data_IF_922244102311
#
_entry.id   IF_922244102311
#
_cell.length_a   1.000
_cell.length_b   1.000
_cell.length_c   1.000
_cell.angle_alpha   90.00
_cell.angle_beta   90.00
_cell.angle_gamma   90.00
#
_symmetry.space_group_name_H-M   'P 1'
#
loop_
_entity.id
_entity.type
_entity.pdbx_description
1 polymer ?
#
# COMPACT_ATOMS: atom_id res chain seq x y z
N UNK A 1 27.53 3.28 30.18
CA UNK A 1 26.07 3.75 29.46
C UNK A 1 25.46 3.33 28.86
N UNK A 2 24.75 1.79 28.88
CA UNK A 2 24.13 1.22 28.07
C UNK A 2 22.92 2.05 27.39
N UNK A 3 22.75 2.41 26.73
CA UNK A 3 21.84 3.59 26.18
C UNK A 3 20.77 2.22 25.82
N UNK A 4 19.76 2.41 26.91
CA UNK A 4 18.15 1.46 26.75
C UNK A 4 17.93 2.21 25.57
N UNK A 5 17.88 1.03 24.27
CA UNK A 5 16.85 1.65 22.99
C UNK A 5 15.57 1.30 23.54
N UNK A 6 14.94 1.81 22.52
CA UNK A 6 13.50 2.24 22.29
C UNK A 6 12.99 0.43 22.06
N UNK A 7 12.53 -0.32 23.23
CA UNK A 7 11.70 -1.62 23.02
C UNK A 7 10.26 -1.22 22.41
N UNK A 8 9.88 -2.42 20.84
CA UNK A 8 8.07 -2.17 20.84
C UNK A 8 7.72 -3.42 21.26
N UNK A 9 6.63 -3.85 21.87
CA UNK A 9 5.68 -4.83 22.20
C UNK A 9 4.85 -4.48 21.55
N UNK A 10 4.65 -5.81 20.17
CA UNK A 10 3.63 -6.20 20.07
C UNK A 10 2.64 -6.92 20.36
N UNK A 11 1.48 -6.45 20.78
CA UNK A 11 0.25 -7.45 21.11
C UNK A 11 -1.24 -7.53 19.85
N UNK A 12 -1.40 -8.46 19.53
CA UNK A 12 -2.56 -8.90 18.63
C UNK A 12 -2.22 -9.67 17.55
N UNK A 13 -1.35 -10.77 17.84
CA UNK A 13 -2.18 -11.73 16.71
C UNK A 13 -0.65 -10.99 15.43
N UNK A 14 0.88 -10.80 16.03
CA UNK A 14 1.69 -9.92 14.66
C UNK A 14 2.31 -11.87 14.01
N UNK A 15 2.53 -11.58 13.18
CA UNK A 15 3.07 -12.81 12.45
C UNK A 15 5.05 -12.04 12.52
N UNK A 16 5.87 -13.27 12.14
CA UNK A 16 7.67 -12.99 12.39
C UNK A 16 7.60 -11.60 11.68
N UNK A 17 7.20 -11.11 10.14
CA UNK A 17 7.87 -10.23 9.58
C UNK A 17 6.91 -8.43 10.60
N UNK A 18 5.57 -8.81 10.46
CA UNK A 18 5.36 -7.72 11.79
C UNK A 18 6.20 -7.60 12.70
N UNK A 19 6.84 -8.84 13.74
CA UNK A 19 7.50 -8.70 14.53
C UNK A 19 9.24 -8.16 13.97
N UNK A 20 9.32 -8.08 12.98
CA UNK A 20 10.83 -7.34 12.76
C UNK A 20 10.36 -6.21 12.32
N UNK A 21 9.30 -5.52 12.18
CA UNK A 21 9.38 -3.92 11.77
C UNK A 21 10.02 -3.03 12.76
N UNK A 22 10.20 -3.61 13.71
CA UNK A 22 10.61 -2.69 14.92
C UNK A 22 12.64 -2.40 14.29
N UNK A 23 13.06 -3.56 14.01
CA UNK A 23 14.80 -3.17 13.08
C UNK A 23 14.41 -2.27 12.26
N UNK A 24 13.10 -2.37 10.97
CA UNK A 24 13.68 -1.55 10.08
C UNK A 24 13.24 0.06 10.65
N UNK A 25 12.04 0.12 11.08
CA UNK A 25 11.47 1.38 11.80
C UNK A 25 12.42 2.01 12.39
N UNK A 26 13.10 1.26 13.19
CA UNK A 26 14.37 2.26 13.84
C UNK A 26 15.32 2.40 13.10
N UNK A 27 16.33 1.56 12.30
CA UNK A 27 17.31 2.24 11.07
C UNK A 27 16.54 3.34 10.52
N UNK A 28 15.31 3.75 9.96
CA UNK A 28 15.11 4.04 8.82
C UNK A 28 14.81 5.80 9.48
N UNK A 29 14.03 5.36 10.72
CA UNK A 29 14.13 6.90 11.29
C UNK A 29 15.62 7.42 12.21
N UNK A 30 16.40 6.60 12.38
CA UNK A 30 18.21 7.14 12.70
C UNK A 30 18.50 7.39 11.38
N UNK A 31 18.76 6.72 10.33
CA UNK A 31 19.35 7.39 9.15
C UNK A 31 18.62 8.48 8.68
N UNK A 32 17.61 8.77 8.55
CA UNK A 32 16.98 10.14 8.55
C UNK A 32 17.04 11.10 9.49
N UNK A 33 17.53 11.23 10.83
CA UNK A 33 17.82 11.96 11.42
C UNK A 33 16.51 12.28 12.45
N UNK A 34 15.35 11.11 12.18
CA UNK A 34 14.58 11.46 13.69
C UNK A 34 15.13 10.72 14.97
N UNK A 35 14.96 11.28 15.98
CA UNK A 35 15.29 10.94 17.26
C UNK A 35 14.17 9.54 17.45
N UNK A 36 14.67 8.64 18.30
CA UNK A 36 14.31 7.51 18.74
C UNK A 36 13.99 7.95 19.84
N UNK A 37 12.23 7.05 20.18
CA UNK A 37 11.98 7.34 21.24
C UNK A 37 13.02 6.66 22.79
N UNK A 38 13.02 7.10 24.00
CA UNK A 38 14.13 6.26 25.36
C UNK A 38 12.91 5.38 25.89
N UNK A 39 11.86 5.43 25.72
CA UNK A 39 10.66 5.00 26.65
C UNK A 39 10.40 3.67 25.79
N UNK A 40 9.87 2.43 26.54
CA UNK A 40 8.99 1.45 25.85
C UNK A 40 7.93 1.73 25.21
N UNK A 41 7.56 1.20 24.34
CA UNK A 41 5.89 1.04 23.80
C UNK A 41 5.55 -0.04 23.63
N UNK A 42 4.27 -0.15 23.56
CA UNK A 42 2.95 -1.44 23.74
C UNK A 42 2.31 -0.97 22.55
N UNK A 43 2.24 -1.27 21.28
CA UNK A 43 1.56 -1.54 20.54
C UNK A 43 0.15 -2.52 20.30
N UNK A 44 -0.85 -2.39 20.55
CA UNK A 44 -1.91 -3.26 20.32
C UNK A 44 -2.51 -2.89 18.90
N UNK A 45 -2.19 -4.16 18.45
CA UNK A 45 -2.98 -4.39 16.73
C UNK A 45 -4.33 -4.88 17.20
N UNK A 46 -5.36 -4.37 17.29
CA UNK A 46 -6.54 -4.89 17.30
C UNK A 46 -7.65 -5.00 15.66
N UNK A 47 -7.93 -6.06 15.99
CA UNK A 47 -8.90 -6.93 16.80
C UNK A 47 -7.51 -8.27 16.99
N UNK A 48 -7.82 -8.69 18.01
CA UNK A 48 -7.15 -9.71 18.37
C UNK A 48 -6.75 -11.02 17.73
N UNK A 49 -8.14 -11.53 17.49
CA UNK A 49 -8.70 -12.50 16.34
C UNK A 49 -8.31 -12.50 15.09
N UNK A 50 -7.55 -11.28 14.79
CA UNK A 50 -7.26 -11.44 13.46
C UNK A 50 -5.64 -11.33 13.11
N UNK A 51 -4.83 -12.27 12.56
CA UNK A 51 -3.26 -12.53 12.59
C UNK A 51 -3.21 -11.64 10.97
N UNK A 52 -2.16 -10.53 11.74
CA UNK A 52 -1.40 -9.42 10.92
C UNK A 52 0.09 -10.08 10.19
N UNK A 53 -0.23 -10.00 8.69
CA UNK A 53 1.04 -10.81 8.18
C UNK A 53 1.50 -9.96 7.47
N UNK A 54 2.71 -9.60 7.17
CA UNK A 54 3.50 -9.00 6.15
C UNK A 54 4.26 -7.72 6.92
N UNK A 55 5.17 -7.08 5.90
CA UNK A 55 5.79 -5.71 6.24
C UNK A 55 5.16 -4.60 6.18
N UNK A 56 3.82 -4.71 5.56
CA UNK A 56 3.19 -3.69 5.07
C UNK A 56 2.15 -2.71 6.13
N UNK A 57 2.70 -2.70 7.32
CA UNK A 57 2.83 -2.36 8.59
C UNK A 57 3.66 -1.31 9.10
N UNK A 58 5.16 -1.58 8.62
CA UNK A 58 6.14 -0.93 9.13
C UNK A 58 5.80 0.90 8.69
N UNK A 59 4.97 1.18 7.63
CA UNK A 59 5.14 2.50 7.57
C UNK A 59 3.71 3.45 8.78
N UNK A 60 2.83 2.74 8.85
CA UNK A 60 1.86 3.07 10.12
C UNK A 60 2.05 2.60 11.42
N UNK A 61 3.07 1.97 11.52
CA UNK A 61 4.05 1.72 12.96
C UNK A 61 4.97 2.88 13.20
N UNK A 62 5.39 2.82 12.37
CA UNK A 62 6.62 4.09 12.02
C UNK A 62 6.39 5.58 12.65
N UNK A 63 5.63 6.02 12.00
CA UNK A 63 4.15 7.18 12.27
C UNK A 63 3.64 7.33 13.17
N UNK A 64 3.15 6.02 13.53
CA UNK A 64 2.40 6.42 14.89
C UNK A 64 3.29 6.23 16.57
N UNK A 65 4.22 5.54 15.72
CA UNK A 65 5.58 5.87 17.53
C UNK A 65 5.85 7.27 17.37
N UNK A 66 5.98 8.12 16.26
CA UNK A 66 6.67 9.17 16.52
C UNK A 66 5.18 10.49 16.93
N UNK A 67 3.73 9.86 16.13
CA UNK A 67 2.77 10.45 16.75
C UNK A 67 2.85 11.07 18.43
N UNK A 68 3.01 9.48 18.86
CA UNK A 68 3.21 8.73 20.33
C UNK A 68 4.42 9.53 20.80
N UNK A 69 5.27 9.98 20.40
CA UNK A 69 6.28 10.69 21.40
C UNK A 69 6.04 12.20 21.02
N UNK A 70 5.06 13.04 20.42
CA UNK A 70 4.94 14.41 20.41
C UNK A 70 6.23 14.80 18.90
N UNK A 71 6.65 14.01 18.37
CA UNK A 71 7.68 14.19 16.87
C UNK A 71 6.55 14.96 16.21
N UNK A 72 5.95 14.26 15.31
CA UNK A 72 5.12 14.60 14.64
C UNK A 72 3.31 15.04 15.11
N UNK A 73 2.47 15.39 14.18
CA UNK A 73 1.53 16.20 14.80
C UNK A 73 0.46 14.42 14.51
N UNK A 74 -0.33 14.53 15.07
CA UNK A 74 -1.25 13.22 14.94
C UNK A 74 -3.01 14.00 14.67
N UNK A 75 -3.02 15.15 14.52
CA UNK A 75 -4.16 15.37 14.28
C UNK A 75 -4.73 15.38 12.65
N UNK A 76 -4.33 14.68 11.58
CA UNK A 76 -4.27 14.37 10.76
C UNK A 76 -4.55 12.51 10.57
N UNK A 77 -3.96 12.26 11.98
CA UNK A 77 -4.34 10.58 11.55
C UNK A 77 -5.40 9.78 11.28
N UNK A 78 -6.73 10.23 11.90
CA UNK A 78 -7.68 9.70 11.69
C UNK A 78 -8.51 9.42 10.19
N UNK A 79 -7.74 10.63 9.45
CA UNK A 79 -8.79 10.76 8.18
C UNK A 79 -7.40 9.93 7.03
N UNK A 80 -6.36 9.68 7.42
CA UNK A 80 -5.38 8.94 6.53
C UNK A 80 -5.07 7.65 7.00
N UNK A 81 -5.53 6.32 6.04
CA UNK A 81 -4.83 4.90 6.07
C UNK A 81 -3.70 4.96 5.46
N UNK A 82 -2.43 4.58 6.00
CA UNK A 82 -1.09 4.40 5.85
C UNK A 82 -0.43 2.74 5.69
N UNK A 83 0.05 2.82 4.49
CA UNK A 83 0.64 1.10 4.22
C UNK A 83 1.78 1.25 3.62
N UNK A 84 2.70 0.85 4.27
CA UNK A 84 4.04 0.73 3.05
C UNK A 84 5.27 -0.59 3.89
N UNK A 85 5.64 -1.02 3.15
CA UNK A 85 7.48 -1.70 3.61
C UNK A 85 8.26 -1.04 3.87
N UNK A 86 8.99 -0.53 4.88
CA UNK A 86 10.09 0.45 4.98
C UNK A 86 11.72 -0.88 5.14
N UNK A 87 12.53 0.24 4.54
CA UNK A 87 13.70 -0.08 4.09
C UNK A 87 14.58 0.52 5.16
N UNK A 88 15.92 -0.07 5.53
CA UNK A 88 16.58 0.07 6.53
C UNK A 88 17.11 1.80 6.20
N UNK A 89 16.85 2.56 5.47
CA UNK A 89 17.24 3.70 4.96
C UNK A 89 16.18 4.26 5.00
N UNK A 90 14.64 4.14 5.25
CA UNK A 90 13.49 4.89 5.04
C UNK A 90 12.81 5.22 3.57
N UNK A 91 13.20 4.20 2.46
CA UNK A 91 12.83 3.79 1.15
C UNK A 91 11.43 2.98 1.62
N UNK A 92 10.00 3.53 0.92
CA UNK A 92 9.05 2.88 1.04
C UNK A 92 9.07 1.92 -0.23
N UNK A 93 8.83 0.27 0.10
CA UNK A 93 8.89 -0.82 -0.59
C UNK A 93 7.57 -0.77 -1.11
N UNK A 94 6.86 -1.65 -2.30
CA UNK A 94 5.51 -1.86 -2.96
C UNK A 94 5.18 -2.59 -1.67
N UNK A 95 4.01 -2.79 -1.50
CA UNK A 95 3.12 -4.35 -1.31
C UNK A 95 2.37 -4.80 -2.07
N UNK A 96 1.61 -5.81 -1.46
CA UNK A 96 0.80 -6.50 -1.93
C UNK A 96 -0.71 -6.41 -1.56
N UNK A 97 -1.76 -6.45 -3.16
CA UNK A 97 -3.43 -6.28 -2.21
C UNK A 97 -4.02 -4.41 -2.32
N UNK A 98 -2.55 -3.81 -2.89
CA UNK A 98 -3.31 -2.13 -3.31
C UNK A 98 -4.74 -1.88 -3.07
N UNK A 99 -5.36 -2.33 -4.01
CA UNK A 99 -6.54 -2.41 -4.46
C UNK A 99 -7.76 -2.30 -3.21
N UNK A 100 -7.87 -4.02 -2.91
CA UNK A 100 -8.28 -4.43 -1.90
C UNK A 100 -8.57 -3.55 -0.69
N UNK A 101 -7.05 -2.90 -0.15
CA UNK A 101 -6.63 -1.92 0.63
C UNK A 101 -7.02 -0.54 0.47
N UNK A 102 -7.62 -0.50 -0.82
CA UNK A 102 -7.97 1.01 -1.07
C UNK A 102 -9.68 0.96 -1.40
N UNK A 103 -9.76 -0.24 -1.40
CA UNK A 103 -11.62 -0.70 -1.51
C UNK A 103 -12.54 -0.33 -0.06
N UNK A 104 -11.41 -0.77 0.71
CA UNK A 104 -11.63 -1.02 2.36
C UNK A 104 -11.16 0.20 2.89
N UNK A 105 -10.41 1.04 2.87
CA UNK A 105 -10.26 2.40 2.94
C UNK A 105 -11.48 3.11 2.45
N UNK A 106 -12.00 3.15 1.74
CA UNK A 106 -12.98 4.48 1.07
C UNK A 106 -14.67 3.81 1.66
N UNK A 107 -14.78 2.52 2.25
CA UNK A 107 -15.65 1.39 2.80
C UNK A 107 -16.16 2.35 4.31
N UNK A 108 -14.86 2.30 5.00
CA UNK A 108 -14.39 2.89 6.35
C UNK A 108 -14.19 4.28 6.03
N UNK A 109 -14.50 5.31 5.50
CA UNK A 109 -14.71 6.58 5.14
C UNK A 109 -13.24 7.48 5.48
N UNK A 110 -12.23 6.63 5.22
CA UNK A 110 -10.67 7.47 5.20
C UNK A 110 -10.89 8.61 3.61
N UNK A 111 -10.47 9.65 4.13
CA UNK A 111 -10.02 11.04 3.13
C UNK A 111 -9.05 10.90 2.06
N UNK A 112 -8.20 9.68 2.94
CA UNK A 112 -6.62 9.50 1.64
C UNK A 112 -6.51 8.22 2.16
N UNK A 113 -5.35 7.70 1.43
CA UNK A 113 -4.68 6.29 1.63
C UNK A 113 -3.37 6.75 1.19
N UNK A 114 -2.44 7.00 2.26
CA UNK A 114 -1.02 7.13 1.62
C UNK A 114 -0.33 5.71 1.61
N UNK A 115 0.48 5.46 0.54
CA UNK A 115 0.93 4.04 0.27
C UNK A 115 2.19 3.98 -0.74
N UNK A 116 2.96 3.31 -1.07
CA UNK A 116 3.78 3.30 -1.53
C UNK A 116 4.13 3.84 -3.39
N UNK A 117 4.40 4.83 -3.37
CA UNK A 117 4.08 5.29 -5.25
C UNK A 117 4.39 4.26 -6.50
N UNK A 118 4.78 3.16 -6.01
CA UNK A 118 4.38 2.17 -6.69
C UNK A 118 3.14 1.16 -6.83
N UNK A 119 2.44 1.93 -5.44
CA UNK A 119 1.09 0.61 -6.13
C UNK A 119 -0.02 1.95 -6.52
N UNK A 120 0.57 3.08 -6.44
CA UNK A 120 -0.42 4.26 -6.15
C UNK A 120 -1.25 4.03 -7.33
N UNK A 121 -1.41 4.18 -8.18
CA UNK A 121 -1.95 4.08 -9.94
C UNK A 121 -3.01 2.88 -9.50
N UNK A 122 -2.59 1.60 -9.18
CA UNK A 122 -3.52 0.39 -8.71
C UNK A 122 -4.80 0.60 -7.71
N UNK A 123 -4.44 1.41 -6.63
CA UNK A 123 -5.46 1.85 -5.81
C UNK A 123 -6.23 3.43 -6.19
N UNK A 124 -5.44 4.26 -7.00
CA UNK A 124 -6.28 5.27 -7.20
C UNK A 124 -7.24 5.32 -8.36
N UNK A 125 -7.49 3.70 -8.62
CA UNK A 125 -8.63 3.67 -9.43
C UNK A 125 -10.45 3.38 -8.65
N UNK A 126 -9.81 3.69 -7.29
CA UNK A 126 -10.97 3.31 -6.45
C UNK A 126 -11.83 4.91 -6.49
N UNK A 127 -12.49 5.06 -6.82
CA UNK A 127 -13.18 6.72 -7.05
C UNK A 127 -13.38 7.24 -5.45
N UNK A 128 -13.54 8.38 -5.06
CA UNK A 128 -13.98 9.14 -4.01
C UNK A 128 -12.92 8.58 -3.14
N UNK A 129 -11.70 7.92 -2.79
CA UNK A 129 -10.26 8.32 -2.25
C UNK A 129 -9.06 8.71 -2.60
N UNK A 130 -8.95 9.60 -2.10
CA UNK A 130 -7.59 9.81 -2.40
C UNK A 130 -6.35 9.50 -2.23
N UNK A 131 -6.01 9.23 -3.34
CA UNK A 131 -4.27 8.05 -3.25
C UNK A 131 -3.57 8.91 -3.51
N UNK A 132 -2.71 8.91 -2.56
CA UNK A 132 -1.60 9.53 -2.39
C UNK A 132 -0.39 8.33 -2.41
N UNK A 133 0.55 8.22 -3.49
CA UNK A 133 2.35 7.70 -3.60
C UNK A 133 3.21 8.30 -3.16
N UNK A 134 4.27 7.92 -2.03
CA UNK A 134 5.47 8.14 -1.35
C UNK A 134 6.21 6.74 -1.84
N UNK A 135 7.52 7.74 -1.70
CA UNK A 135 8.85 6.90 -1.67
C UNK A 135 9.51 6.40 -0.71
N UNK A 136 9.51 7.73 -0.03
CA UNK A 136 10.27 8.14 1.49
C UNK A 136 9.77 8.33 2.62
N UNK A 137 9.61 7.83 4.08
CA UNK A 137 9.30 8.13 4.96
C UNK A 137 9.14 9.84 5.57
N UNK A 138 10.29 10.32 4.77
CA UNK A 138 10.24 11.90 4.97
C UNK A 138 9.27 12.61 4.44
N UNK A 139 8.67 12.07 2.95
CA UNK A 139 7.40 13.04 2.85
C UNK A 139 6.22 12.72 3.93
N UNK A 140 5.96 11.73 4.03
CA UNK A 140 4.81 11.09 5.05
C UNK A 140 5.10 12.20 6.59
N UNK A 141 6.22 12.43 7.13
CA UNK A 141 6.42 12.96 8.29
C UNK A 141 6.62 14.52 7.80
N UNK A 142 6.75 15.03 6.66
CA UNK A 142 6.61 16.40 6.19
C UNK A 142 5.05 16.55 6.51
N UNK A 143 4.29 15.76 5.83
CA UNK A 143 3.03 15.93 5.44
C UNK A 143 1.61 15.79 6.33
N UNK A 144 2.52 15.01 7.83
CA UNK A 144 1.93 15.58 9.04
C UNK A 144 2.17 16.47 9.90
N UNK A 145 3.28 17.03 9.33
CA UNK A 145 3.75 18.12 9.94
C UNK A 145 3.58 19.66 9.52
N UNK A 146 2.80 19.57 8.31
CA UNK A 146 2.46 20.49 7.12
C UNK A 146 3.63 21.21 6.68
N UNK A 147 4.65 20.62 6.55
CA UNK A 147 5.79 21.19 6.39
C UNK A 147 5.49 20.70 4.69
N UNK A 148 5.03 19.55 3.91
CA UNK A 148 4.69 19.78 2.58
C UNK A 148 3.30 18.81 2.25
N UNK A 149 2.89 19.15 1.39
CA UNK A 149 1.63 19.04 0.57
C UNK A 149 1.95 17.55 -0.44
N UNK A 150 1.10 16.68 0.25
CA UNK A 150 1.29 15.68 -1.18
C UNK A 150 0.07 15.70 -2.21
N UNK A 151 0.57 15.46 -3.68
CA UNK A 151 -0.38 15.49 -4.75
C UNK A 151 -0.97 14.01 -4.43
N UNK A 152 -2.25 14.08 -4.76
CA UNK A 152 -3.05 12.61 -5.17
C UNK A 152 -2.74 12.53 -6.53
N UNK A 153 -2.79 10.90 -6.53
CA UNK A 153 -2.04 10.04 -7.83
C UNK A 153 -3.66 10.09 -8.66
N UNK A 154 -3.81 10.50 -9.97
CA UNK A 154 -4.76 10.60 -10.53
C UNK A 154 -4.57 9.72 -11.63
N UNK A 155 -5.96 8.81 -11.70
CA UNK A 155 -5.93 8.28 -12.84
C UNK A 155 -7.27 8.13 -13.45
N UNK A 156 -6.90 8.18 -15.28
CA UNK A 156 -8.00 9.12 -15.93
C UNK A 156 -8.14 7.35 -16.62
N UNK A 157 -9.26 6.34 -15.99
CA UNK A 157 -9.50 5.12 -16.11
C UNK A 157 -10.06 5.30 -17.67
N UNK A 158 -10.86 5.82 -18.22
CA UNK A 158 -11.32 6.55 -19.58
C UNK A 158 -10.41 6.19 -20.47
N UNK A 159 -9.56 7.43 -20.59
CA UNK A 159 -8.52 7.89 -21.44
C UNK A 159 -7.49 5.96 -21.80
N UNK A 160 -6.62 5.31 -20.82
CA UNK A 160 -6.21 4.68 -20.43
C UNK A 160 -6.73 3.09 -21.32
N UNK A 161 -8.52 3.05 -20.87
CA UNK A 161 -9.37 2.22 -21.35
C UNK A 161 -9.39 2.10 -23.01
N UNK A 162 -9.24 3.33 -23.66
CA UNK A 162 -9.13 4.08 -24.73
C UNK A 162 -7.84 3.52 -25.78
N UNK A 163 -6.61 3.99 -24.69
CA UNK A 163 -5.43 3.60 -25.10
C UNK A 163 -5.24 2.32 -25.05
N UNK A 164 -5.70 1.10 -24.51
CA UNK A 164 -5.85 -0.26 -24.29
C UNK A 164 -6.44 -0.48 -25.90
N UNK A 165 -7.08 0.34 -25.92
CA UNK A 165 -8.45 -0.59 -27.34
C UNK A 165 -7.57 -0.16 -28.26
N UNK A 166 -7.07 1.20 -28.78
CA UNK A 166 -5.81 1.20 -29.69
C UNK A 166 -4.92 0.44 -30.35
N UNK A 167 -3.90 0.04 -29.06
CA UNK A 167 -3.16 -0.81 -29.18
C UNK A 167 -3.48 -2.34 -29.40
N UNK A 168 -4.85 -2.93 -29.22
CA UNK A 168 -5.17 -4.06 -29.32
C UNK A 168 -6.14 -3.66 -31.14
N UNK A 169 -6.65 -2.98 -31.57
CA UNK A 169 -6.67 -3.29 -33.07
C UNK A 169 -5.73 -2.62 -33.84
N UNK A 170 -4.30 -2.35 -33.47
CA UNK A 170 -3.45 -2.28 -33.91
C UNK A 170 -2.67 -3.82 -34.22
N UNK A 171 -2.60 -4.50 -32.74
CA UNK A 171 -2.26 -6.26 -32.89
C UNK A 171 -3.40 -6.94 -33.72
N UNK A 172 -4.62 -6.79 -33.85
CA UNK A 172 -5.26 -7.31 -35.05
C UNK A 172 -5.24 -6.95 -35.93
N UNK A 173 -4.63 -5.80 -37.01
CA UNK A 173 -4.27 -5.37 -38.31
C UNK A 173 -3.71 -6.34 -38.67
N UNK A 174 -2.44 -7.14 -37.54
CA UNK A 174 -0.93 -8.19 -38.47
C UNK A 174 -0.96 -8.96 -38.64
N UNK A 175 -2.50 -9.48 -37.93
CA UNK A 175 -2.93 -10.79 -38.11
C UNK A 175 -4.01 -11.41 -39.40
N UNK A 176 -4.04 -10.36 -40.60
CA UNK A 176 -4.85 -10.74 -41.71
C UNK A 176 -3.40 -11.68 -42.83
N UNK A 177 -2.81 -12.39 -42.45
CA UNK A 177 -1.68 -12.88 -43.12
C UNK A 177 -1.78 -14.22 -42.98
N UNK A 178 -2.85 -14.74 -42.55
CA UNK A 178 -2.76 -16.46 -42.89
C UNK A 178 -4.23 -16.77 -43.50
N UNK A 179 -4.40 -16.78 -44.31
CA UNK A 179 -5.60 -17.65 -45.17
C UNK A 179 -5.10 -19.05 -45.53
N UNK A 180 -5.72 -19.87 -44.62
CA UNK A 180 -5.79 -21.03 -44.65
C UNK A 180 -6.49 -21.87 -43.20
N UNK A 181 -7.47 -21.68 -42.26
CA UNK A 181 -8.19 -22.57 -41.46
C UNK A 181 -9.28 -23.32 -42.19
N UNK A 182 -8.49 -24.66 -42.18
CA UNK A 182 -10.54 -25.60 -42.86
C UNK A 182 -11.28 -25.59 -42.17
N UNK A 183 -12.55 -25.84 -42.09
CA UNK A 183 -13.65 -25.50 -41.33
C UNK A 183 -14.05 -26.64 -40.37
N UNK A 184 -14.22 -26.15 -38.89
CA UNK A 184 -14.32 -27.30 -37.87
C UNK A 184 -15.69 -28.17 -38.25
N UNK A 185 -15.60 -29.76 -38.19
CA UNK A 185 -16.26 -30.34 -38.43
C UNK A 185 -17.42 -30.20 -37.45
N UNK A 186 -18.93 -30.39 -37.63
CA UNK A 186 -19.90 -30.95 -37.04
C UNK A 186 -19.83 -31.77 -35.63
N UNK A 187 -19.94 -30.99 -34.81
CA UNK A 187 -20.22 -31.64 -33.52
C UNK A 187 -21.69 -32.02 -33.49
N UNK A 188 -21.63 -33.38 -33.70
CA UNK A 188 -23.16 -34.69 -33.13
C UNK A 188 -23.69 -34.34 -31.86
N UNK A 189 -24.95 -33.46 -31.60
CA UNK A 189 -25.25 -34.21 -29.99
C UNK A 189 -25.62 -35.26 -29.66
N UNK A 190 -25.76 -35.38 -28.44
CA UNK A 190 -26.20 -36.57 -28.26
C UNK A 190 -27.45 -36.56 -28.11
N UNK A 191 -28.45 -37.82 -28.63
CA UNK A 191 -29.68 -38.07 -28.44
C UNK A 191 -30.13 -38.51 -27.38
N UNK A 192 -30.62 -37.63 -26.24
CA UNK A 192 -31.37 -38.81 -25.12
C UNK A 192 -32.70 -39.37 -25.74
N UNK A 193 -32.69 -40.59 -25.33
CA UNK A 193 -33.73 -41.62 -25.30
C UNK A 193 -34.28 -41.66 -23.74
N UNK A 194 -35.49 -42.21 -23.82
CA UNK A 194 -36.33 -42.13 -22.71
C UNK A 194 -36.55 -43.52 -22.24
#
# INVERSE_FOLDING_TARGET
NSSRGCMFYLVGLPDSAVKESHQRIISALQVNGYKIPTSNLVVNMAPADIRKEGSAYDLPLAIGLLGANGTISSEKFPRYLLMGELSLDGSIQPIKGALPIAIKAREDGFKGLIIPQQNAREAAVVNQLKVYGVSNIKEVIQFFNNERELAPTIVNTREEFYAQQSNFEFDFADVKGQENVKEPSKWQQPVVTT
#
